data_IF_651006941289
#
_entry.id   IF_651006941289
#
_cell.length_a   1.000
_cell.length_b   1.000
_cell.length_c   1.000
_cell.angle_alpha   90.00
_cell.angle_beta   90.00
_cell.angle_gamma   90.00
#
_symmetry.space_group_name_H-M   'P 1'
#
loop_
_entity.id
_entity.type
_entity.pdbx_description
1 polymer ?
#
# COMPACT_ATOMS: atom_id res chain seq x y z
N UNK A 1 6.83 24.85 -39.51
CA UNK A 1 5.60 24.67 -38.61
C UNK A 1 5.83 23.33 -38.10
N UNK A 2 5.31 23.70 -36.41
CA UNK A 2 6.54 23.02 -35.56
C UNK A 2 5.03 21.88 -35.31
N UNK A 3 5.54 20.28 -35.18
CA UNK A 3 5.12 19.66 -35.38
C UNK A 3 4.08 19.15 -33.80
N UNK A 4 3.27 18.38 -33.50
CA UNK A 4 2.28 18.41 -32.37
C UNK A 4 3.01 16.73 -31.64
N UNK A 5 3.26 16.98 -30.47
CA UNK A 5 3.21 15.64 -29.66
C UNK A 5 2.55 15.54 -28.30
N UNK A 6 2.07 14.67 -27.71
CA UNK A 6 1.23 15.27 -26.07
C UNK A 6 2.24 14.59 -24.96
N UNK A 7 2.32 15.41 -24.34
CA UNK A 7 3.60 15.28 -23.20
C UNK A 7 2.40 14.47 -22.09
N UNK A 8 1.63 13.11 -21.91
CA UNK A 8 1.86 12.26 -20.76
C UNK A 8 3.12 12.02 -20.54
N UNK A 9 4.04 12.48 -19.90
CA UNK A 9 4.89 12.61 -19.52
C UNK A 9 4.94 11.46 -18.02
N UNK A 10 5.11 10.46 -18.48
CA UNK A 10 5.43 9.13 -17.63
C UNK A 10 5.80 9.35 -15.78
N UNK A 11 4.43 9.59 -15.17
CA UNK A 11 4.33 9.30 -14.14
C UNK A 11 4.81 7.71 -13.38
N UNK A 12 5.83 7.83 -12.14
CA UNK A 12 6.71 7.00 -11.87
C UNK A 12 5.72 6.29 -11.24
N UNK A 13 5.15 5.15 -12.00
CA UNK A 13 3.75 4.33 -11.52
C UNK A 13 4.24 3.22 -10.37
N UNK A 14 6.01 3.09 -10.06
CA UNK A 14 5.66 2.34 -8.85
C UNK A 14 5.67 2.43 -7.52
N UNK A 15 5.79 3.88 -7.81
CA UNK A 15 5.50 4.43 -6.29
C UNK A 15 4.10 4.70 -5.91
N UNK A 16 3.47 5.14 -6.70
CA UNK A 16 2.21 5.34 -6.51
C UNK A 16 1.03 4.18 -5.99
N UNK A 17 1.62 3.08 -6.68
CA UNK A 17 0.66 2.05 -6.38
C UNK A 17 1.18 1.25 -5.28
N UNK A 18 2.42 1.54 -4.70
CA UNK A 18 3.07 0.84 -3.46
C UNK A 18 2.49 1.67 -2.32
N UNK A 19 2.47 3.13 -2.47
CA UNK A 19 1.76 3.88 -1.04
C UNK A 19 -0.08 3.32 -1.09
N UNK A 20 -0.49 2.88 -2.63
CA UNK A 20 -1.81 2.99 -2.46
C UNK A 20 -2.29 1.29 -1.59
N UNK A 21 -1.03 0.22 -2.03
CA UNK A 21 -1.02 -0.61 -1.73
C UNK A 21 -1.06 -0.68 0.48
N UNK A 22 0.14 0.04 0.99
CA UNK A 22 0.40 0.32 2.12
C UNK A 22 -0.93 1.24 3.21
N UNK A 23 -1.49 2.09 2.28
CA UNK A 23 -2.82 2.38 2.82
C UNK A 23 -3.95 1.77 2.84
N UNK A 24 -3.95 0.29 2.24
CA UNK A 24 -5.06 -0.46 1.97
C UNK A 24 -4.74 -1.10 3.39
N UNK A 25 -3.44 -1.87 3.42
CA UNK A 25 -2.88 -2.82 4.70
C UNK A 25 -3.20 -2.22 5.88
N UNK A 26 -3.04 -0.43 6.07
CA UNK A 26 -3.06 0.15 7.37
C UNK A 26 -4.49 0.63 7.78
N UNK A 27 -5.21 0.57 6.41
CA UNK A 27 -6.97 0.28 6.60
C UNK A 27 -7.53 -1.09 7.65
N UNK A 28 -7.11 -2.04 6.92
CA UNK A 28 -7.65 -3.33 6.81
C UNK A 28 -6.26 -3.76 8.53
N UNK A 29 -4.99 -3.16 8.97
CA UNK A 29 -4.68 -3.76 10.56
C UNK A 29 -5.81 -2.91 11.35
N UNK A 30 -6.08 -1.83 11.13
CA UNK A 30 -6.39 -0.89 12.04
C UNK A 30 -8.21 -1.24 12.34
N UNK A 31 -8.98 -1.99 11.04
CA UNK A 31 -10.05 -2.52 11.86
C UNK A 31 -9.84 -3.89 12.30
N UNK A 32 -8.47 -4.61 12.25
CA UNK A 32 -8.29 -5.75 12.61
C UNK A 32 -8.22 -5.70 14.30
N UNK A 33 -7.48 -4.60 14.13
CA UNK A 33 -7.14 -3.50 15.90
C UNK A 33 -8.50 -3.65 16.67
N UNK A 34 -9.32 -2.75 16.19
CA UNK A 34 -10.21 -2.61 16.49
C UNK A 34 -11.55 -3.65 16.98
N UNK A 35 -11.68 -5.37 16.21
CA UNK A 35 -11.92 -5.95 16.60
C UNK A 35 -11.60 -6.99 16.84
N UNK A 36 -10.30 -6.69 17.43
CA UNK A 36 -9.22 -7.73 18.28
C UNK A 36 -8.79 -8.98 17.24
N UNK A 37 -9.27 -8.87 15.99
CA UNK A 37 -8.86 -10.31 15.32
C UNK A 37 -7.68 -10.28 15.21
N UNK A 38 -6.94 -11.27 15.98
CA UNK A 38 -5.86 -12.15 15.78
C UNK A 38 -5.47 -12.48 14.91
N UNK A 39 -6.25 -13.08 13.87
CA UNK A 39 -6.00 -14.07 12.66
C UNK A 39 -6.26 -13.14 11.52
N UNK A 40 -6.99 -11.57 11.62
CA UNK A 40 -6.92 -10.85 10.38
C UNK A 40 -5.75 -10.16 10.55
N UNK A 41 -5.05 -9.83 11.66
CA UNK A 41 -3.53 -9.39 11.96
C UNK A 41 -2.56 -10.06 11.38
N UNK A 42 -2.59 -11.74 11.68
CA UNK A 42 -2.01 -12.53 11.30
C UNK A 42 -1.51 -12.75 9.50
N UNK A 43 -2.89 -13.05 8.58
CA UNK A 43 -3.06 -12.74 7.59
C UNK A 43 -2.34 -11.51 6.84
N UNK A 44 -2.77 -10.24 7.64
CA UNK A 44 -2.05 -9.27 6.75
C UNK A 44 -0.65 -8.98 6.96
N UNK A 45 0.06 -9.32 8.24
CA UNK A 45 1.10 -9.68 7.77
C UNK A 45 1.80 -10.42 7.07
N UNK A 46 1.54 -11.66 6.48
CA UNK A 46 1.71 -12.14 5.11
C UNK A 46 1.19 -12.45 4.14
N UNK A 47 0.47 -11.27 3.64
CA UNK A 47 0.29 -10.79 2.65
C UNK A 47 1.42 -9.33 2.35
N UNK A 48 1.85 -8.42 3.28
CA UNK A 48 2.79 -7.56 3.45
C UNK A 48 3.89 -8.29 3.43
N UNK A 49 4.35 -9.95 3.56
CA UNK A 49 5.98 -10.43 3.28
C UNK A 49 5.89 -10.41 1.55
N UNK A 50 4.69 -11.36 1.25
CA UNK A 50 4.26 -11.77 -0.11
C UNK A 50 4.60 -10.38 -1.16
N UNK A 51 4.13 -8.79 -0.63
CA UNK A 51 4.05 -8.12 -1.23
C UNK A 51 5.55 -7.04 -1.24
N UNK A 52 6.24 -8.12 -0.46
CA UNK A 52 7.91 -6.73 -0.02
C UNK A 52 7.73 -5.61 0.72
N UNK A 53 6.63 -5.66 1.53
CA UNK A 53 6.47 -4.67 2.22
C UNK A 53 6.43 -5.34 3.53
N UNK A 54 7.44 -4.22 4.36
CA UNK A 54 7.98 -4.26 5.87
C UNK A 54 6.49 -4.19 7.00
N UNK A 55 6.15 -4.59 7.73
CA UNK A 55 4.96 -4.73 8.31
C UNK A 55 4.93 -3.07 9.43
N UNK A 56 6.18 -2.98 9.35
CA UNK A 56 6.08 -1.50 10.12
C UNK A 56 5.77 -0.70 9.32
N UNK A 57 5.58 -0.76 8.00
CA UNK A 57 5.03 0.57 7.01
C UNK A 57 3.45 0.68 7.33
N UNK A 58 2.75 -0.50 7.65
CA UNK A 58 1.26 -0.47 7.84
C UNK A 58 0.76 -0.97 9.60
N UNK A 59 1.40 -0.92 10.37
CA UNK A 59 1.18 -1.57 11.83
C UNK A 59 1.86 0.33 12.34
N UNK A 60 3.03 0.87 11.88
CA UNK A 60 2.38 2.11 13.29
C UNK A 60 1.58 3.51 12.43
N UNK A 61 0.76 3.22 13.34
CA UNK A 61 -0.43 4.25 13.13
C UNK A 61 -0.25 5.45 13.40
N UNK A 62 0.92 6.12 13.25
CA UNK A 62 1.07 7.69 12.73
C UNK A 62 0.52 8.33 11.86
#
# INVERSE_FOLDING_TARGET
MNQIEPAFETVPVPDARRRRLITSLQQRFRLAEERRDSRAKQELFREAIYLGIQPRLFTDGR
#
